data_IF_713938499099
#
_entry.id   IF_713938499099
#
_cell.length_a   1.000
_cell.length_b   1.000
_cell.length_c   1.000
_cell.angle_alpha   90.00
_cell.angle_beta   90.00
_cell.angle_gamma   90.00
#
_symmetry.space_group_name_H-M   'P 1'
#
loop_
_entity.id
_entity.type
_entity.pdbx_description
1 polymer ?
#
# COMPACT_ATOMS: atom_id res chain seq x y z
N UNK A 1 -10.98 30.01 -7.62
CA UNK A 1 -11.47 30.89 -9.19
C UNK A 1 -11.13 29.52 -10.30
N UNK A 2 -12.06 29.33 -11.11
CA UNK A 2 -12.24 27.98 -12.40
C UNK A 2 -12.48 29.29 -13.51
N UNK A 3 -11.22 28.70 -14.32
CA UNK A 3 -10.97 29.49 -15.55
C UNK A 3 -12.02 29.26 -16.51
N UNK A 4 -12.91 30.49 -17.05
CA UNK A 4 -14.06 30.43 -18.12
C UNK A 4 -13.05 30.03 -19.18
N UNK A 5 -13.57 29.23 -19.95
CA UNK A 5 -13.81 28.96 -21.84
C UNK A 5 -12.28 29.16 -22.04
N UNK A 6 -12.22 27.65 -22.96
CA UNK A 6 -11.61 27.82 -24.29
C UNK A 6 -11.49 26.30 -24.35
N UNK A 7 -11.86 25.68 -26.23
CA UNK A 7 -11.43 24.75 -26.26
C UNK A 7 -11.78 22.84 -26.17
N UNK A 8 -12.39 22.52 -26.83
CA UNK A 8 -13.05 21.16 -27.07
C UNK A 8 -11.76 20.00 -26.96
N UNK A 9 -10.52 20.35 -26.22
CA UNK A 9 -9.64 19.15 -26.21
C UNK A 9 -10.40 17.91 -25.63
N UNK A 10 -10.83 17.04 -26.54
CA UNK A 10 -11.49 15.54 -26.51
C UNK A 10 -11.25 14.76 -25.36
N UNK A 11 -13.12 14.66 -25.59
CA UNK A 11 -13.88 14.60 -24.32
C UNK A 11 -13.13 12.96 -23.37
N UNK A 12 -12.89 11.92 -24.36
CA UNK A 12 -12.24 10.73 -24.36
C UNK A 12 -10.83 11.14 -23.00
N UNK A 13 -9.86 11.58 -23.12
CA UNK A 13 -9.02 11.86 -22.48
C UNK A 13 -8.95 12.31 -20.70
N UNK A 14 -10.28 13.17 -21.08
CA UNK A 14 -11.20 13.17 -19.43
C UNK A 14 -11.59 12.24 -18.75
N UNK A 15 -12.59 11.46 -19.99
CA UNK A 15 -12.66 9.72 -19.47
C UNK A 15 -11.84 8.75 -18.91
N UNK A 16 -10.31 8.83 -19.59
CA UNK A 16 -9.34 7.63 -19.18
C UNK A 16 -8.98 8.48 -17.86
N UNK A 17 -9.03 10.09 -17.88
CA UNK A 17 -8.30 10.46 -16.27
C UNK A 17 -9.15 9.73 -15.51
N UNK A 18 -10.61 9.73 -15.39
CA UNK A 18 -10.89 9.34 -14.39
C UNK A 18 -10.96 7.64 -14.12
N UNK A 19 -10.39 6.86 -14.78
CA UNK A 19 -10.12 5.71 -14.37
C UNK A 19 -9.40 5.33 -13.30
N UNK A 20 -9.40 4.17 -12.48
CA UNK A 20 -8.58 3.72 -11.29
C UNK A 20 -7.69 2.75 -11.61
N UNK A 21 -6.48 2.70 -10.80
CA UNK A 21 -5.61 2.12 -11.62
C UNK A 21 -5.50 1.39 -10.04
N UNK A 22 -4.77 -0.10 -10.01
CA UNK A 22 -4.89 -0.59 -8.67
C UNK A 22 -4.12 -1.89 -8.95
N UNK A 23 -2.94 -1.29 -8.17
CA UNK A 23 -2.15 -2.25 -7.54
C UNK A 23 -1.96 -4.10 -7.26
N UNK A 24 -1.59 -4.63 -7.73
CA UNK A 24 -1.99 -5.69 -6.75
C UNK A 24 -0.56 -6.04 -5.63
N UNK A 25 -0.94 -6.70 -4.53
CA UNK A 25 -0.29 -7.35 -3.78
C UNK A 25 0.23 -8.28 -4.03
N UNK A 26 -0.08 -9.49 -5.25
CA UNK A 26 0.42 -10.99 -5.40
C UNK A 26 1.78 -10.49 -6.56
N UNK A 27 1.60 -9.19 -7.26
CA UNK A 27 2.72 -8.71 -8.45
C UNK A 27 4.15 -7.90 -7.61
N UNK A 28 4.97 -7.89 -8.55
CA UNK A 28 6.02 -7.56 -8.44
C UNK A 28 6.17 -6.31 -7.79
N UNK A 29 7.68 -5.79 -7.15
CA UNK A 29 7.31 -4.27 -7.37
C UNK A 29 7.33 -3.42 -8.29
N UNK A 30 8.34 -4.24 -9.62
CA UNK A 30 8.53 -3.65 -10.89
C UNK A 30 7.31 -3.60 -11.23
N UNK A 31 6.63 -4.23 -11.28
CA UNK A 31 5.49 -4.28 -11.97
C UNK A 31 4.49 -3.15 -11.45
N UNK A 32 4.42 -2.88 -10.05
CA UNK A 32 3.41 -1.97 -9.23
C UNK A 32 4.25 -0.86 -9.91
N UNK A 33 5.63 -0.51 -9.61
CA UNK A 33 6.10 0.90 -10.28
C UNK A 33 5.65 0.87 -11.63
N UNK A 34 6.09 0.03 -12.45
CA UNK A 34 5.57 0.24 -13.85
C UNK A 34 4.16 0.89 -14.22
N UNK A 35 3.15 0.18 -13.33
CA UNK A 35 1.36 0.73 -13.56
C UNK A 35 1.31 2.13 -12.52
N UNK A 36 1.93 2.58 -11.73
CA UNK A 36 1.42 3.67 -11.56
C UNK A 36 2.32 5.00 -12.50
N UNK A 37 3.52 4.32 -12.36
CA UNK A 37 4.58 5.10 -13.57
C UNK A 37 3.36 5.49 -14.78
N UNK A 38 2.83 4.72 -15.24
CA UNK A 38 1.54 4.40 -16.24
C UNK A 38 0.57 5.70 -15.86
N UNK A 39 0.14 5.41 -15.03
CA UNK A 39 -1.09 6.31 -14.50
C UNK A 39 -0.43 7.68 -14.23
N UNK A 40 0.14 7.71 -14.12
CA UNK A 40 1.13 8.81 -13.60
C UNK A 40 1.47 10.09 -14.61
N UNK A 41 2.45 9.54 -16.01
CA UNK A 41 2.94 9.67 -16.66
C UNK A 41 2.22 9.87 -17.97
N UNK A 42 1.56 8.89 -18.40
CA UNK A 42 1.01 8.54 -19.80
C UNK A 42 -0.70 8.88 -19.47
N UNK A 43 -1.37 8.43 -18.70
CA UNK A 43 -2.53 8.94 -18.37
C UNK A 43 -2.88 10.10 -17.97
N UNK A 44 -2.04 10.77 -17.03
CA UNK A 44 -2.00 11.96 -15.97
C UNK A 44 -2.80 11.93 -15.22
N UNK A 45 -3.30 10.70 -14.39
CA UNK A 45 -4.17 10.82 -13.38
C UNK A 45 -3.29 10.74 -11.94
N UNK A 46 -3.59 10.65 -10.98
CA UNK A 46 -3.18 10.37 -9.58
C UNK A 46 -4.33 9.17 -8.97
N UNK A 47 -5.17 8.90 -9.61
CA UNK A 47 -5.87 7.73 -8.90
C UNK A 47 -5.57 6.33 -9.17
N UNK A 48 -4.35 6.50 -8.08
CA UNK A 48 -3.77 4.83 -7.98
C UNK A 48 -4.14 4.19 -6.36
N UNK A 49 -4.74 3.36 -6.43
CA UNK A 49 -4.61 2.46 -5.24
C UNK A 49 -4.09 0.87 -4.95
N UNK A 50 -3.98 0.41 -3.97
CA UNK A 50 -3.48 -0.57 -3.81
C UNK A 50 -4.43 -1.21 -2.65
N UNK A 51 -3.77 -2.91 -2.42
CA UNK A 51 -4.58 -3.79 -1.63
C UNK A 51 -4.06 -3.30 0.07
N UNK A 52 -3.35 -2.74 0.13
CA UNK A 52 -2.59 -2.20 1.40
C UNK A 52 -3.43 -1.06 1.59
N UNK A 53 -4.37 0.17 1.41
CA UNK A 53 -5.07 0.82 1.62
C UNK A 53 -5.73 -0.01 2.49
N UNK A 54 -6.54 -1.09 2.55
CA UNK A 54 -7.42 -1.50 3.68
C UNK A 54 -6.77 -2.45 4.30
N UNK A 55 -6.03 -3.09 4.27
CA UNK A 55 -5.21 -3.92 5.33
C UNK A 55 -4.19 -3.20 6.33
N UNK A 56 -3.40 -1.86 5.82
CA UNK A 56 -2.04 -1.38 6.20
C UNK A 56 -2.50 -0.04 6.14
N UNK A 57 -3.55 0.61 5.85
CA UNK A 57 -3.39 2.04 6.10
C UNK A 57 -3.52 2.65 7.36
N UNK A 58 -4.76 1.81 8.14
CA UNK A 58 -4.75 2.58 9.60
C UNK A 58 -3.34 2.06 10.68
N UNK A 59 -2.35 1.05 10.48
CA UNK A 59 -0.77 0.67 10.78
C UNK A 59 -0.05 1.97 10.69
N UNK A 60 -0.30 1.91 9.29
CA UNK A 60 0.72 3.19 8.42
C UNK A 60 0.76 4.97 9.44
N UNK A 61 -0.79 4.89 9.65
CA UNK A 61 -0.62 6.26 10.04
C UNK A 61 -0.18 5.79 11.85
N UNK A 62 -0.58 5.46 12.56
CA UNK A 62 -0.86 4.71 13.88
C UNK A 62 0.90 4.95 14.28
N UNK A 63 1.76 4.19 13.34
CA UNK A 63 3.45 3.96 13.20
C UNK A 63 4.12 5.54 13.08
N UNK A 64 3.89 5.96 12.10
CA UNK A 64 4.30 7.42 11.52
C UNK A 64 3.93 8.42 12.70
N UNK A 65 2.74 8.11 12.97
CA UNK A 65 2.40 9.10 14.81
C UNK A 65 2.85 8.72 15.80
N UNK A 66 3.37 7.76 16.24
CA UNK A 66 4.46 7.05 17.39
C UNK A 66 5.71 6.99 16.82
N UNK A 67 6.41 6.48 16.08
CA UNK A 67 7.87 5.91 15.95
C UNK A 67 8.52 6.86 14.57
N UNK A 68 7.46 7.71 13.89
CA UNK A 68 8.24 8.13 12.70
C UNK A 68 8.37 7.37 11.19
N UNK A 69 8.12 6.14 11.43
CA UNK A 69 8.20 5.45 10.46
C UNK A 69 7.10 4.15 10.07
N UNK A 70 6.47 4.25 8.79
CA UNK A 70 5.59 3.91 8.33
C UNK A 70 5.33 2.48 8.06
N UNK A 71 6.90 1.52 8.85
CA UNK A 71 6.91 0.13 8.57
C UNK A 71 6.98 -0.76 9.90
N UNK A 72 7.19 -1.82 9.94
CA UNK A 72 7.72 -3.32 11.20
C UNK A 72 9.12 -2.59 11.32
N UNK A 73 9.44 -2.28 12.54
CA UNK A 73 11.00 -1.95 13.24
C UNK A 73 11.19 -2.93 13.93
N UNK A 74 10.98 -3.69 13.69
CA UNK A 74 11.93 -5.03 13.86
C UNK A 74 12.47 -6.17 12.89
N UNK A 75 12.97 -6.80 12.91
CA UNK A 75 12.78 -8.26 11.90
C UNK A 75 12.33 -9.42 12.82
N UNK A 76 12.49 -10.51 11.76
CA UNK A 76 11.52 -11.42 11.95
C UNK A 76 12.24 -12.70 13.18
N UNK A 77 13.78 -12.40 13.10
CA UNK A 77 14.61 -13.11 13.71
C UNK A 77 14.84 -12.33 15.16
N UNK A 78 14.72 -11.21 15.24
CA UNK A 78 14.57 -10.74 16.27
C UNK A 78 13.14 -11.46 17.54
N UNK A 79 12.52 -11.81 16.98
CA UNK A 79 11.38 -13.06 17.72
C UNK A 79 12.24 -14.01 18.76
N UNK A 80 13.24 -14.63 17.77
CA UNK A 80 14.12 -15.58 18.59
C UNK A 80 14.64 -15.80 20.04
N UNK A 81 14.65 -13.79 20.26
CA UNK A 81 15.55 -13.33 21.22
C UNK A 81 14.74 -12.54 22.40
N UNK A 82 13.45 -12.61 21.14
CA UNK A 82 12.26 -11.44 22.76
C UNK A 82 12.00 -13.02 24.09
N UNK A 83 12.21 -12.41 25.14
CA UNK A 83 11.75 -12.23 26.02
C UNK A 83 10.39 -12.67 26.48
N UNK A 84 9.28 -12.34 26.00
CA UNK A 84 8.22 -11.93 25.91
C UNK A 84 7.30 -11.67 24.67
N UNK A 85 6.11 -11.92 23.79
CA UNK A 85 5.87 -11.98 22.71
C UNK A 85 4.33 -11.70 23.52
N UNK A 86 3.59 -10.73 22.49
CA UNK A 86 2.32 -10.15 22.83
C UNK A 86 2.15 -10.37 21.42
N UNK A 87 0.70 -11.31 21.78
CA UNK A 87 0.24 -11.41 19.92
C UNK A 87 -1.59 -10.60 20.48
N UNK A 88 -1.94 -9.19 19.78
CA UNK A 88 -3.24 -8.92 19.71
C UNK A 88 -3.52 -8.81 18.44
N UNK A 89 -4.90 -9.17 17.68
CA UNK A 89 -5.31 -8.68 16.73
C UNK A 89 -4.90 -9.53 15.47
N UNK A 90 -4.34 -10.71 15.52
CA UNK A 90 -3.78 -11.77 14.91
C UNK A 90 -3.81 -12.78 15.12
N UNK A 91 -3.49 -13.92 14.07
CA UNK A 91 -3.24 -15.48 14.18
C UNK A 91 -1.72 -16.09 13.21
N UNK A 92 -1.08 -15.73 13.93
CA UNK A 92 0.28 -16.44 13.59
C UNK A 92 -0.08 -17.79 12.45
N UNK A 93 -0.80 -19.04 13.87
CA UNK A 93 -0.58 -19.91 13.20
C UNK A 93 -1.23 -20.19 12.04
N UNK A 94 -2.38 -19.63 11.52
CA UNK A 94 -3.34 -19.51 10.43
C UNK A 94 -2.32 -18.24 9.64
N UNK A 95 -2.01 -17.05 9.55
CA UNK A 95 -1.69 -16.33 8.62
C UNK A 95 -0.13 -16.46 8.47
N UNK A 96 0.61 -17.18 9.01
CA UNK A 96 2.29 -16.67 9.11
C UNK A 96 2.51 -18.56 9.76
N UNK A 97 2.16 -19.28 8.67
CA UNK A 97 2.40 -21.30 9.60
C UNK A 97 4.14 -21.10 10.13
N UNK A 98 5.04 -20.41 9.38
CA UNK A 98 6.50 -20.86 9.98
C UNK A 98 6.57 -19.98 10.85
N UNK A 99 5.96 -18.75 11.01
CA UNK A 99 6.05 -18.42 12.54
C UNK A 99 5.52 -18.66 13.43
N UNK A 100 4.05 -19.17 13.14
CA UNK A 100 3.45 -19.92 14.43
C UNK A 100 4.04 -20.91 15.56
N UNK A 101 4.82 -21.82 14.13
CA UNK A 101 5.87 -23.19 14.62
C UNK A 101 7.15 -22.47 15.68
N UNK A 102 7.34 -21.22 15.63
CA UNK A 102 8.87 -21.13 16.07
C UNK A 102 8.81 -21.12 17.61
N UNK A 103 9.46 -21.95 18.75
CA UNK A 103 9.64 -21.90 19.73
C UNK A 103 9.33 -20.57 20.59
N UNK A 104 8.22 -20.23 20.83
CA UNK A 104 8.11 -19.06 22.01
C UNK A 104 8.13 -19.18 23.20
#
# INVERSE_FOLDING_TARGET
MKPSGSSTKSSWITEIRAWLFTALGEVTNENNYVIQKFARTVVYTNNVDTCARLCHASTLKALTSTLGIPVMPHYIDDLLTADCILIFGSNPYTNYPSLGFLPT
#
